data_IF_981893329584
#
_entry.id   IF_981893329584
#
_cell.length_a   1.000
_cell.length_b   1.000
_cell.length_c   1.000
_cell.angle_alpha   90.00
_cell.angle_beta   90.00
_cell.angle_gamma   90.00
#
_symmetry.space_group_name_H-M   'P 1'
#
loop_
_entity.id
_entity.type
_entity.pdbx_description
1 polymer ?
#
# COMPACT_ATOMS: atom_id res chain seq x y z
N UNK A 1 -4.38 64.05 33.69
CA UNK A 1 -3.40 63.53 33.06
C UNK A 1 -3.82 61.75 33.19
N UNK A 2 -4.11 61.11 31.73
CA UNK A 2 -4.35 60.36 31.39
C UNK A 2 -3.41 59.06 31.49
N UNK A 3 -4.17 58.03 32.01
CA UNK A 3 -3.32 56.90 31.78
C UNK A 3 -3.61 55.88 30.78
N UNK A 4 -2.72 55.57 29.76
CA UNK A 4 -2.61 54.64 29.06
C UNK A 4 -1.68 53.87 28.95
N UNK A 5 -2.23 52.37 28.81
CA UNK A 5 -1.68 51.06 28.12
C UNK A 5 -1.76 49.88 29.27
N UNK A 6 -2.78 49.11 29.04
CA UNK A 6 -2.08 47.26 28.53
C UNK A 6 -3.53 46.62 28.69
N UNK A 7 -3.92 45.51 27.46
CA UNK A 7 -3.06 44.70 26.52
C UNK A 7 -3.09 43.69 26.98
N UNK A 8 -3.31 42.98 26.76
CA UNK A 8 -3.32 41.32 25.85
C UNK A 8 -4.49 41.13 26.01
N UNK A 9 -4.87 40.33 24.92
CA UNK A 9 -5.97 39.10 24.68
C UNK A 9 -5.64 37.88 25.43
N UNK A 10 -6.69 37.44 26.21
CA UNK A 10 -7.00 36.08 26.66
C UNK A 10 -7.78 34.97 25.72
N UNK A 11 -6.76 34.69 24.67
CA UNK A 11 -7.33 33.79 23.88
C UNK A 11 -5.92 32.50 23.79
N UNK A 12 -4.87 32.13 24.52
CA UNK A 12 -4.22 31.18 23.73
C UNK A 12 -4.00 29.82 24.28
N UNK A 13 -4.62 29.64 25.20
CA UNK A 13 -4.30 28.70 26.09
C UNK A 13 -5.07 27.37 25.18
N UNK A 14 -6.39 27.39 24.87
CA UNK A 14 -7.09 26.23 24.47
C UNK A 14 -6.55 25.86 22.53
N UNK A 15 -6.31 27.27 22.26
CA UNK A 15 -5.82 26.69 20.64
C UNK A 15 -4.55 26.30 20.44
N UNK A 16 -3.66 26.66 21.22
CA UNK A 16 -2.39 26.05 22.10
C UNK A 16 -2.56 24.16 22.07
N UNK A 17 -3.60 24.26 23.08
CA UNK A 17 -3.65 22.67 23.81
C UNK A 17 -4.70 21.78 22.27
N UNK A 18 -5.37 22.20 21.56
CA UNK A 18 -5.48 21.78 20.37
C UNK A 18 -4.77 21.32 19.06
N UNK A 19 -4.22 22.38 19.08
CA UNK A 19 -2.52 22.24 18.27
C UNK A 19 -1.99 20.94 18.73
N UNK A 20 -1.69 20.94 19.81
CA UNK A 20 -0.92 20.22 20.89
C UNK A 20 -1.82 18.67 20.36
N UNK A 21 -2.62 18.37 20.28
CA UNK A 21 -3.66 17.19 20.13
C UNK A 21 -3.55 16.59 19.35
N UNK A 22 -3.92 17.90 18.26
CA UNK A 22 -3.80 17.23 16.47
C UNK A 22 -2.22 16.62 16.17
N UNK A 23 -1.25 17.24 16.62
CA UNK A 23 -0.23 17.07 16.15
C UNK A 23 0.72 15.92 17.13
N UNK A 24 0.46 15.51 17.93
CA UNK A 24 0.45 14.04 19.13
C UNK A 24 -0.56 13.39 18.13
N UNK A 25 -1.31 13.42 17.36
CA UNK A 25 -2.38 12.49 17.12
C UNK A 25 -1.30 12.10 15.42
N UNK A 26 -0.75 12.97 15.29
CA UNK A 26 0.42 12.90 13.58
C UNK A 26 1.19 12.06 13.66
N UNK A 27 1.94 11.47 14.71
CA UNK A 27 2.91 11.01 15.55
C UNK A 27 2.86 9.75 15.77
N UNK A 28 1.85 9.64 15.19
CA UNK A 28 1.62 7.87 15.21
C UNK A 28 1.72 7.26 14.39
N UNK A 29 3.24 7.56 13.22
CA UNK A 29 3.78 6.96 12.29
C UNK A 29 3.99 5.39 12.78
N UNK A 30 3.36 4.61 12.75
CA UNK A 30 3.04 3.00 12.48
C UNK A 30 4.14 2.59 12.43
N UNK A 31 5.11 2.03 13.18
CA UNK A 31 6.29 1.34 13.83
C UNK A 31 5.57 -0.43 12.86
N UNK A 32 5.16 0.02 11.67
CA UNK A 32 4.50 -1.76 10.88
C UNK A 32 5.97 -2.67 11.24
N UNK A 33 5.34 -3.98 11.91
CA UNK A 33 6.38 -5.24 12.09
C UNK A 33 6.82 -5.48 11.24
N UNK A 34 8.40 -5.11 10.97
CA UNK A 34 9.31 -5.56 10.07
C UNK A 34 8.94 -6.77 10.10
N UNK A 35 8.46 -6.64 9.02
CA UNK A 35 7.89 -8.18 7.94
C UNK A 35 8.68 -8.52 6.99
N UNK A 36 9.67 -9.29 7.24
CA UNK A 36 10.82 -10.19 6.23
C UNK A 36 10.66 -9.78 5.44
N UNK A 37 11.39 -9.43 4.39
CA UNK A 37 11.42 -9.10 2.95
C UNK A 37 11.02 -10.47 2.39
N UNK A 38 9.81 -10.38 1.81
CA UNK A 38 9.81 -11.28 0.70
C UNK A 38 10.19 -11.41 -0.78
N UNK A 39 11.28 -12.30 -1.08
CA UNK A 39 11.95 -12.36 -1.90
C UNK A 39 11.03 -12.61 -3.14
N UNK A 40 11.57 -11.67 -4.65
CA UNK A 40 10.88 -11.63 -5.33
C UNK A 40 10.35 -13.13 -6.24
N UNK A 41 11.55 -14.36 -6.33
CA UNK A 41 11.19 -16.31 -6.77
C UNK A 41 10.33 -15.94 -6.11
N UNK A 42 10.13 -15.95 -4.39
CA UNK A 42 9.05 -16.70 -3.50
C UNK A 42 7.61 -16.20 -3.86
N UNK A 43 7.77 -14.54 -3.98
CA UNK A 43 6.29 -13.83 -4.46
C UNK A 43 5.67 -14.62 -5.73
N UNK A 44 6.92 -14.82 -6.82
CA UNK A 44 6.20 -15.45 -7.97
C UNK A 44 5.50 -16.81 -7.89
N UNK A 45 6.09 -17.98 -6.82
CA UNK A 45 5.76 -18.77 -6.76
C UNK A 45 4.55 -18.82 -5.89
N UNK A 46 4.62 -18.09 -4.64
CA UNK A 46 2.97 -17.92 -4.34
C UNK A 46 1.96 -17.62 -5.27
N UNK A 47 2.40 -16.62 -6.17
CA UNK A 47 1.26 -15.86 -6.95
C UNK A 47 0.85 -16.69 -7.78
N UNK A 48 1.75 -17.86 -9.31
CA UNK A 48 1.74 -19.32 -9.19
C UNK A 48 0.36 -19.71 -8.93
N UNK A 49 0.71 -20.18 -7.43
CA UNK A 49 0.33 -21.23 -6.62
C UNK A 49 -1.31 -20.89 -6.52
N UNK A 50 -1.52 -19.63 -5.99
CA UNK A 50 -2.87 -18.74 -5.74
C UNK A 50 -3.79 -18.91 -7.13
N UNK A 51 -3.21 -18.52 -8.47
CA UNK A 51 -3.47 -18.45 -9.47
C UNK A 51 -4.05 -19.56 -9.85
N UNK A 52 -3.33 -20.80 -10.13
CA UNK A 52 -3.84 -22.06 -9.62
C UNK A 52 -4.88 -22.32 -9.01
N UNK A 53 -4.51 -22.14 -7.70
CA UNK A 53 -5.58 -22.79 -6.62
C UNK A 53 -6.92 -21.91 -7.11
N UNK A 54 -7.00 -20.78 -7.39
CA UNK A 54 -8.39 -20.17 -8.40
C UNK A 54 -8.26 -20.89 -9.76
N UNK A 55 -8.30 -22.13 -10.28
CA UNK A 55 -8.38 -22.06 -11.72
C UNK A 55 -8.02 -21.36 -12.44
N UNK A 56 -7.04 -20.09 -12.45
CA UNK A 56 -6.14 -19.70 -13.74
C UNK A 56 -5.22 -20.61 -13.89
N UNK A 57 -5.41 -20.66 -15.36
CA UNK A 57 -4.05 -21.21 -15.88
C UNK A 57 -2.50 -20.36 -16.80
N UNK A 58 -1.78 -20.50 -16.38
CA UNK A 58 -0.80 -19.18 -16.43
C UNK A 58 0.26 -20.28 -17.37
N UNK A 59 0.05 -21.05 -17.73
CA UNK A 59 0.75 -22.29 -18.87
C UNK A 59 1.51 -21.72 -19.96
N UNK A 60 0.69 -20.83 -20.59
CA UNK A 60 0.42 -20.48 -21.89
C UNK A 60 1.01 -18.93 -21.74
N UNK A 61 1.02 -18.44 -20.86
CA UNK A 61 1.23 -17.01 -20.21
C UNK A 61 2.91 -17.18 -19.77
N UNK A 62 4.06 -15.27 -19.99
CA UNK A 62 4.74 -15.41 -19.69
C UNK A 62 4.68 -13.92 -18.66
N UNK A 63 5.66 -14.20 -17.34
CA UNK A 63 5.93 -13.20 -16.60
C UNK A 63 6.76 -12.08 -17.39
N UNK A 64 5.51 -11.10 -17.86
CA UNK A 64 5.82 -9.87 -18.05
C UNK A 64 6.84 -8.37 -17.31
N UNK A 65 6.43 -8.63 -16.45
CA UNK A 65 6.95 -7.46 -15.96
C UNK A 65 7.10 -7.72 -14.11
N UNK A 66 7.69 -7.48 -12.96
CA UNK A 66 7.82 -7.46 -11.86
C UNK A 66 7.92 -6.54 -11.12
N UNK A 67 7.47 -5.41 -9.97
CA UNK A 67 7.71 -4.17 -9.61
C UNK A 67 7.80 -4.13 -7.64
N UNK A 68 8.64 -4.28 -6.97
CA UNK A 68 8.39 -3.94 -5.72
C UNK A 68 7.50 -2.39 -5.85
N UNK A 69 6.26 -2.35 -4.71
CA UNK A 69 5.84 -1.38 -4.80
C UNK A 69 4.98 -1.08 -3.18
N UNK A 70 4.49 0.31 -2.98
CA UNK A 70 3.91 0.45 -1.86
C UNK A 70 2.63 1.04 -1.72
N UNK A 71 2.14 0.70 -1.41
CA UNK A 71 0.48 0.63 -1.34
C UNK A 71 0.21 1.43 0.08
N UNK A 72 -0.45 2.83 0.17
CA UNK A 72 -0.50 3.78 1.12
C UNK A 72 -1.97 4.05 1.38
N UNK A 73 -2.69 3.15 0.90
CA UNK A 73 -4.69 2.92 0.96
C UNK A 73 -4.75 2.98 2.45
N UNK A 74 -5.61 3.99 3.23
CA UNK A 74 -6.33 3.49 4.44
C UNK A 74 -6.28 2.64 5.02
N UNK A 75 -6.46 1.33 4.20
CA UNK A 75 -7.18 -0.12 5.16
C UNK A 75 -6.47 -1.07 4.37
N UNK A 76 -5.12 -0.78 3.61
CA UNK A 76 -3.86 -1.52 3.54
C UNK A 76 -2.96 -0.60 2.99
N UNK A 77 -2.09 -0.76 4.22
CA UNK A 77 -0.55 -0.34 4.04
C UNK A 77 0.86 -1.24 3.64
N UNK A 78 1.92 -0.99 2.92
CA UNK A 78 3.13 -2.09 2.56
C UNK A 78 3.08 -1.91 1.57
N UNK A 79 4.83 -3.00 1.26
CA UNK A 79 5.09 -2.95 0.52
C UNK A 79 4.61 -4.30 -0.14
N UNK A 80 4.44 -4.33 -1.35
CA UNK A 80 4.06 -5.55 -2.24
C UNK A 80 5.06 -5.73 -3.57
N UNK A 81 4.88 -6.98 -4.18
CA UNK A 81 5.19 -7.31 -5.57
C UNK A 81 4.51 -7.17 -6.13
N UNK A 82 4.13 -6.65 -7.64
CA UNK A 82 2.95 -6.48 -8.28
C UNK A 82 3.71 -6.99 -9.26
N UNK A 83 3.33 -7.59 -10.01
CA UNK A 83 3.41 -8.79 -10.68
C UNK A 83 2.19 -8.82 -11.90
N UNK A 84 2.60 -9.50 -12.92
CA UNK A 84 1.69 -9.37 -14.39
C UNK A 84 2.28 -10.91 -15.39
N UNK A 85 1.94 -11.04 -15.94
CA UNK A 85 1.39 -12.37 -16.82
C UNK A 85 0.75 -11.61 -17.90
N UNK A 86 1.12 -12.12 -18.66
CA UNK A 86 0.80 -11.34 -20.66
C UNK A 86 0.86 -13.07 -21.45
N UNK A 87 0.16 -13.13 -22.49
CA UNK A 87 0.06 -14.56 -23.34
C UNK A 87 1.39 -14.23 -23.91
N UNK A 88 1.82 -15.60 -24.63
CA UNK A 88 2.74 -15.61 -25.59
C UNK A 88 2.30 -15.21 -26.95
N UNK A 89 0.99 -15.39 -27.06
CA UNK A 89 0.04 -14.76 -28.52
C UNK A 89 -1.08 -13.92 -28.26
N UNK A 90 -1.73 -13.30 -28.97
CA UNK A 90 -3.18 -12.53 -28.21
C UNK A 90 -3.85 -13.04 -28.71
N UNK A 91 -4.49 -13.83 -27.36
CA UNK A 91 -6.03 -14.49 -27.13
C UNK A 91 -6.63 -13.55 -26.83
N UNK A 92 -8.32 -14.03 -26.91
CA UNK A 92 -9.40 -13.07 -26.13
C UNK A 92 -9.20 -13.47 -24.64
N UNK A 93 -8.50 -14.05 -24.09
CA UNK A 93 -8.21 -14.19 -22.53
C UNK A 93 -7.36 -12.92 -21.89
N UNK A 94 -7.82 -12.16 -20.77
CA UNK A 94 -7.07 -11.12 -20.37
C UNK A 94 -5.86 -11.35 -19.64
N UNK A 95 -5.07 -10.36 -19.43
CA UNK A 95 -3.88 -10.38 -18.66
C UNK A 95 -3.86 -10.86 -17.29
N UNK A 96 -3.24 -11.53 -16.87
CA UNK A 96 -3.45 -11.91 -14.99
C UNK A 96 -2.32 -10.87 -14.38
N UNK A 97 -3.12 -10.06 -13.36
CA UNK A 97 -2.48 -9.66 -12.67
C UNK A 97 -2.67 -10.01 -11.40
N UNK A 98 -0.93 -9.29 -10.22
CA UNK A 98 -1.02 -9.75 -8.83
C UNK A 98 -0.32 -8.99 -7.72
N UNK A 99 -1.12 -8.53 -6.55
CA UNK A 99 -0.50 -8.23 -5.83
C UNK A 99 -0.05 -9.07 -4.60
N UNK A 100 1.49 -8.95 -4.43
CA UNK A 100 1.65 -10.08 -3.39
C UNK A 100 2.57 -9.50 -2.42
N UNK A 101 1.79 -8.90 -1.35
CA UNK A 101 2.31 -8.16 0.18
C UNK A 101 3.57 -9.13 1.07
N UNK A 102 4.16 -8.43 1.64
CA UNK A 102 5.18 -9.19 2.35
C UNK A 102 5.26 -9.69 3.35
N UNK A 103 3.52 -9.67 3.95
CA UNK A 103 2.83 -11.22 4.73
C UNK A 103 2.14 -11.60 4.16
N UNK A 104 2.41 -12.35 2.65
CA UNK A 104 2.00 -13.17 2.00
C UNK A 104 0.77 -13.00 1.35
N UNK A 105 0.10 -11.76 1.69
CA UNK A 105 -1.28 -11.92 1.29
C UNK A 105 -1.77 -11.68 -0.37
N UNK A 106 -2.12 -12.34 -1.22
CA UNK A 106 -2.27 -11.98 -2.25
C UNK A 106 -3.62 -11.65 -2.40
N UNK A 107 -3.77 -10.48 -3.98
CA UNK A 107 -5.31 -9.66 -4.07
C UNK A 107 -4.89 -9.91 -5.63
N UNK A 108 -5.99 -10.07 -6.40
CA UNK A 108 -6.45 -9.96 -7.92
C UNK A 108 -5.41 -8.29 -7.94
N UNK A 109 -5.08 -8.39 -9.15
CA UNK A 109 -5.10 -7.06 -9.66
C UNK A 109 -5.70 -7.14 -11.28
N UNK A 110 -6.55 -6.10 -11.61
CA UNK A 110 -7.47 -5.97 -12.36
C UNK A 110 -6.19 -5.23 -13.45
N UNK A 111 -6.18 -6.02 -14.69
CA UNK A 111 -5.49 -5.86 -16.09
C UNK A 111 -6.63 -5.42 -16.73
N UNK A 112 -6.22 -3.89 -17.69
CA UNK A 112 -7.04 -3.33 -18.55
C UNK A 112 -7.66 -4.35 -19.39
N UNK A 113 -8.79 -3.62 -20.48
CA UNK A 113 -10.06 -4.19 -21.20
C UNK A 113 -9.45 -5.17 -22.01
#
# INVERSE_FOLDING_TARGET
MDGLVRGAGRSSGAVALLLALVLARAAAATDAPAVPPLPLREAIRLAEEWARAGGVDLSAQHLSWARLCVDEAPGRRGRYWHLQWTWTSPRLGGEFGARVYMDGLITPQPCGP
#
